data_IF_433822401967
#
_entry.id   IF_433822401967
#
_cell.length_a   1.000
_cell.length_b   1.000
_cell.length_c   1.000
_cell.angle_alpha   90.00
_cell.angle_beta   90.00
_cell.angle_gamma   90.00
#
_symmetry.space_group_name_H-M   'P 1'
#
loop_
_entity.id
_entity.type
_entity.pdbx_description
1 polymer ?
#
# COMPACT_ATOMS: atom_id res chain seq x y z
N UNK A 1 4.33 -2.16 -9.94
CA UNK A 1 3.34 -3.08 -8.68
C UNK A 1 2.39 -1.63 -8.50
N UNK A 2 1.03 -2.77 -8.22
CA UNK A 2 0.38 -1.52 -7.39
C UNK A 2 -0.75 -1.87 -6.30
N UNK A 3 -1.01 -1.33 -5.79
CA UNK A 3 -2.05 -2.12 -4.60
C UNK A 3 -3.66 -1.81 -5.34
N UNK A 4 -4.40 -2.70 -5.29
CA UNK A 4 -5.92 -2.12 -5.51
C UNK A 4 -6.98 -2.30 -4.48
N UNK A 5 -8.19 -1.40 -4.51
CA UNK A 5 -8.84 -1.57 -3.51
C UNK A 5 -10.04 -2.32 -4.47
N UNK A 6 -10.66 -3.23 -4.36
CA UNK A 6 -11.78 -4.07 -5.04
C UNK A 6 -12.86 -3.92 -4.13
N UNK A 7 -14.37 -4.46 -4.87
CA UNK A 7 -15.20 -4.27 -4.05
C UNK A 7 -15.90 -5.41 -5.14
N UNK A 8 -16.28 -6.93 -4.70
CA UNK A 8 -17.09 -7.69 -5.67
C UNK A 8 -18.32 -8.14 -4.88
N UNK A 9 -19.26 -8.07 -5.62
CA UNK A 9 -20.35 -8.36 -5.20
C UNK A 9 -20.83 -9.84 -6.24
N UNK A 10 -21.11 -10.44 -5.17
CA UNK A 10 -21.72 -11.81 -5.92
C UNK A 10 -23.15 -11.60 -6.07
N UNK A 11 -23.31 -11.68 -7.60
CA UNK A 11 -24.89 -11.58 -8.06
C UNK A 11 -25.40 -13.25 -8.91
N UNK A 12 -23.98 -14.03 -9.11
CA UNK A 12 -24.52 -15.59 -8.88
C UNK A 12 -25.57 -16.45 -8.11
N UNK A 13 -25.95 -17.61 -8.89
CA UNK A 13 -26.72 -18.38 -8.11
C UNK A 13 -25.94 -19.38 -7.07
N UNK A 14 -24.64 -19.60 -7.11
CA UNK A 14 -23.82 -20.09 -6.70
C UNK A 14 -22.71 -19.21 -5.54
N UNK A 15 -22.25 -20.01 -4.30
CA UNK A 15 -20.42 -19.14 -3.74
C UNK A 15 -19.59 -19.54 -4.81
N UNK A 16 -18.82 -18.35 -4.92
CA UNK A 16 -17.19 -18.20 -6.08
C UNK A 16 -16.61 -17.98 -4.51
N UNK A 17 -15.02 -18.74 -5.18
CA UNK A 17 -13.72 -18.13 -4.51
C UNK A 17 -13.13 -17.26 -5.18
N UNK A 18 -12.41 -16.42 -4.82
CA UNK A 18 -11.72 -15.77 -5.41
C UNK A 18 -10.25 -16.28 -5.70
N UNK A 19 -9.83 -16.08 -6.92
CA UNK A 19 -8.41 -16.77 -7.26
C UNK A 19 -8.77 -18.46 -7.89
N UNK A 20 -9.60 -19.17 -7.49
CA UNK A 20 -10.03 -20.41 -8.17
C UNK A 20 -11.25 -20.31 -9.19
N UNK A 21 -12.09 -19.74 -9.23
CA UNK A 21 -13.64 -19.35 -9.84
C UNK A 21 -13.88 -18.34 -10.15
N UNK A 22 -13.29 -17.00 -9.83
CA UNK A 22 -12.43 -15.74 -10.33
C UNK A 22 -11.96 -15.01 -10.13
N UNK A 23 -11.23 -14.69 -10.83
CA UNK A 23 -10.05 -14.09 -11.30
C UNK A 23 -10.08 -12.56 -11.97
N UNK A 24 -9.15 -11.64 -11.61
CA UNK A 24 -8.64 -10.30 -11.90
C UNK A 24 -7.69 -10.54 -13.27
N UNK A 25 -8.42 -9.90 -14.45
CA UNK A 25 -7.84 -9.96 -15.68
C UNK A 25 -7.66 -8.21 -16.46
N UNK A 26 -6.49 -8.30 -17.51
CA UNK A 26 -6.90 -6.85 -17.95
C UNK A 26 -7.96 -7.04 -18.86
N UNK A 27 -8.86 -5.93 -19.21
CA UNK A 27 -9.47 -5.44 -20.28
C UNK A 27 -8.81 -6.41 -21.38
N UNK A 28 -7.78 -6.18 -22.04
CA UNK A 28 -7.00 -6.70 -22.91
C UNK A 28 -7.08 -8.15 -23.21
N UNK A 29 -7.63 -9.30 -22.09
CA UNK A 29 -7.50 -10.32 -21.88
C UNK A 29 -6.17 -10.90 -21.58
N UNK A 30 -5.23 -10.01 -21.13
CA UNK A 30 -4.05 -10.21 -20.30
C UNK A 30 -4.53 -10.51 -18.92
N UNK A 31 -3.76 -11.91 -18.27
CA UNK A 31 -3.67 -12.41 -17.16
C UNK A 31 -3.23 -11.44 -16.15
N UNK A 32 -3.66 -10.91 -14.70
CA UNK A 32 -3.06 -10.26 -14.19
C UNK A 32 -2.46 -10.87 -12.92
N UNK A 33 -1.12 -10.81 -12.93
CA UNK A 33 -0.34 -11.92 -12.10
C UNK A 33 -0.49 -10.93 -10.63
N UNK A 34 -1.67 -11.75 -9.74
CA UNK A 34 -1.66 -11.41 -8.54
C UNK A 34 -0.21 -11.34 -7.59
N UNK A 35 0.34 -10.38 -6.66
CA UNK A 35 1.25 -10.50 -5.40
C UNK A 35 0.64 -11.00 -4.39
N UNK A 36 1.66 -11.79 -3.72
CA UNK A 36 1.51 -12.41 -2.29
C UNK A 36 1.57 -10.99 -1.42
N UNK A 37 0.33 -11.10 -0.27
CA UNK A 37 0.68 -10.32 0.76
C UNK A 37 2.25 -9.83 1.31
N UNK A 38 2.90 -10.45 1.41
CA UNK A 38 4.23 -10.50 2.10
C UNK A 38 5.15 -9.14 1.20
N UNK A 39 5.14 -9.61 -0.16
CA UNK A 39 6.23 -9.43 -1.01
C UNK A 39 5.31 -7.52 -1.36
N UNK A 40 3.81 -7.52 -1.40
CA UNK A 40 3.19 -6.31 -1.71
C UNK A 40 3.88 -5.37 0.09
N UNK A 41 3.42 -5.51 0.75
CA UNK A 41 4.33 -5.11 1.91
C UNK A 41 5.62 -4.32 2.01
N UNK A 42 6.70 -5.62 1.72
CA UNK A 42 7.96 -5.42 1.71
C UNK A 42 8.51 -4.09 0.89
N UNK A 43 7.28 -4.00 -0.22
CA UNK A 43 7.94 -3.08 -1.52
C UNK A 43 6.99 -1.84 -1.33
N UNK A 44 5.66 -1.85 -0.72
CA UNK A 44 5.22 -0.63 -0.53
C UNK A 44 5.53 0.24 1.20
N UNK A 45 5.89 -0.44 2.21
CA UNK A 45 6.02 0.36 3.54
C UNK A 45 6.83 1.22 2.96
N UNK A 46 6.31 2.27 4.52
CA UNK A 46 7.25 3.22 4.31
C UNK A 46 9.05 3.11 4.98
N UNK A 47 9.61 4.03 4.35
CA UNK A 47 10.88 3.75 4.28
C UNK A 47 11.61 5.15 5.07
N UNK A 48 11.77 5.18 6.57
CA UNK A 48 12.12 6.37 6.92
C UNK A 48 13.69 6.64 6.92
N UNK A 49 14.37 6.23 6.32
CA UNK A 49 15.71 6.14 6.41
C UNK A 49 15.98 7.43 5.46
N UNK A 50 15.75 8.07 4.68
CA UNK A 50 16.19 9.31 4.45
C UNK A 50 16.16 10.49 5.05
N UNK A 51 14.92 10.59 4.91
CA UNK A 51 14.26 12.14 5.92
C UNK A 51 14.99 11.85 7.33
N UNK A 52 14.75 10.54 8.50
CA UNK A 52 15.53 11.02 9.43
C UNK A 52 17.40 10.93 9.51
N UNK A 53 18.10 10.88 8.70
CA UNK A 53 19.33 11.09 8.67
C UNK A 53 19.26 12.77 8.57
N UNK A 54 18.60 13.61 7.15
CA UNK A 54 18.76 14.56 6.93
C UNK A 54 18.27 15.57 8.63
N UNK A 55 17.48 15.13 9.37
CA UNK A 55 16.42 16.03 10.34
C UNK A 55 17.79 15.81 11.68
N UNK A 56 18.23 14.99 11.38
CA UNK A 56 19.45 14.54 12.80
C UNK A 56 20.26 15.66 12.24
N UNK A 57 20.68 15.87 11.58
CA UNK A 57 21.95 17.00 10.84
C UNK A 57 21.49 18.32 10.50
N UNK A 58 20.22 18.68 10.89
CA UNK A 58 19.67 19.51 10.54
C UNK A 58 19.98 21.04 11.78
N UNK A 59 20.85 22.38 11.21
CA UNK A 59 20.78 23.40 12.64
C UNK A 59 20.09 24.03 11.96
N UNK A 60 19.08 23.81 13.32
CA UNK A 60 18.02 24.59 13.93
C UNK A 60 18.52 25.59 15.19
N UNK A 61 18.81 27.19 14.56
CA UNK A 61 19.32 28.45 15.15
C UNK A 61 18.54 29.21 15.87
N UNK A 62 18.12 29.52 17.26
CA UNK A 62 17.16 30.45 17.58
C UNK A 62 17.83 31.90 18.25
N UNK A 63 17.73 32.91 17.71
CA UNK A 63 18.16 33.76 18.10
C UNK A 63 16.79 35.03 18.99
N UNK A 64 17.52 35.14 20.28
CA UNK A 64 17.04 35.91 21.19
C UNK A 64 17.21 37.44 21.30
N UNK A 65 16.47 38.35 20.78
CA UNK A 65 16.31 39.65 21.25
C UNK A 65 15.94 40.55 22.33
N UNK A 66 17.24 41.19 22.96
CA UNK A 66 16.45 41.76 23.91
C UNK A 66 16.63 43.41 24.02
N UNK A 67 15.83 44.03 24.10
CA UNK A 67 15.60 45.66 23.94
C UNK A 67 16.16 46.05 25.54
N UNK A 68 16.89 47.20 25.63
CA UNK A 68 16.98 47.63 26.75
C UNK A 68 16.57 48.55 26.81
N UNK A 69 16.43 49.26 27.93
CA UNK A 69 15.27 50.63 28.36
C UNK A 69 16.11 51.97 27.60
N UNK A 70 17.55 52.01 27.30
CA UNK A 70 18.04 52.76 26.51
C UNK A 70 18.02 52.64 24.80
N UNK A 71 17.20 51.92 24.19
CA UNK A 71 16.59 51.67 22.90
C UNK A 71 17.73 50.68 22.57
N UNK A 72 18.86 50.28 23.41
CA UNK A 72 19.69 49.49 22.64
C UNK A 72 19.44 47.80 22.51
N UNK A 73 19.49 47.66 21.49
CA UNK A 73 18.76 46.23 21.03
C UNK A 73 20.65 45.26 21.08
N UNK A 74 20.20 44.40 22.03
CA UNK A 74 21.57 43.40 22.00
C UNK A 74 20.60 41.70 21.44
N UNK A 75 21.62 41.27 20.44
CA UNK A 75 21.31 39.96 20.22
C UNK A 75 21.99 39.01 20.55
N UNK A 76 21.85 38.40 21.34
CA UNK A 76 22.59 37.43 21.85
C UNK A 76 22.34 36.15 21.25
N UNK A 77 23.37 35.45 20.51
CA UNK A 77 23.79 34.41 19.28
C UNK A 77 23.21 32.78 20.30
N UNK A 78 23.02 31.80 19.13
CA UNK A 78 21.89 31.11 18.95
C UNK A 78 22.64 29.74 19.95
N UNK A 79 21.26 28.78 20.92
CA UNK A 79 21.69 28.19 21.42
C UNK A 79 21.82 27.04 19.74
N UNK A 80 22.22 26.26 19.67
CA UNK A 80 22.23 25.00 18.41
C UNK A 80 21.30 24.09 19.29
N UNK A 81 20.02 24.12 19.36
CA UNK A 81 18.73 22.88 19.39
C UNK A 81 18.28 22.47 18.49
N UNK A 82 19.19 22.45 16.99
CA UNK A 82 19.02 21.35 16.53
C UNK A 82 19.50 20.01 16.58
N UNK A 83 20.51 19.69 17.92
CA UNK A 83 20.59 18.56 18.54
C UNK A 83 19.47 17.85 19.17
N UNK A 84 18.56 18.32 19.83
CA UNK A 84 17.52 18.26 20.65
C UNK A 84 16.40 18.22 19.57
N UNK A 85 16.22 19.19 19.03
CA UNK A 85 15.17 19.44 18.08
C UNK A 85 15.15 18.20 16.82
N UNK A 86 16.34 18.13 16.65
CA UNK A 86 16.93 16.76 15.01
C UNK A 86 16.52 15.46 15.99
N UNK A 87 16.96 15.20 16.67
CA UNK A 87 16.58 13.59 17.44
C UNK A 87 14.99 13.56 17.80
N UNK A 88 14.58 14.37 18.30
CA UNK A 88 12.68 14.64 18.26
C UNK A 88 12.00 14.42 16.99
N UNK A 89 12.65 15.18 16.99
CA UNK A 89 11.76 14.72 15.06
C UNK A 89 11.84 13.87 14.33
N UNK A 90 13.17 13.46 14.53
CA UNK A 90 13.88 11.77 13.41
C UNK A 90 12.39 10.56 14.21
N UNK A 91 12.93 10.97 15.77
CA UNK A 91 12.08 9.85 16.58
C UNK A 91 10.03 9.79 16.07
N UNK A 92 9.53 10.76 16.59
CA UNK A 92 8.51 11.33 15.93
C UNK A 92 8.25 10.45 14.49
N UNK A 93 9.10 11.06 13.23
CA UNK A 93 8.86 10.33 11.86
C UNK A 93 8.95 8.50 12.49
N UNK A 94 9.76 8.42 12.62
CA UNK A 94 10.03 7.16 12.83
C UNK A 94 9.11 6.07 13.47
N UNK A 95 8.31 6.59 14.98
CA UNK A 95 7.08 5.98 15.21
C UNK A 95 5.57 6.03 14.53
N UNK A 96 5.94 7.11 13.51
CA UNK A 96 4.60 7.59 12.88
C UNK A 96 4.54 6.43 11.82
N UNK A 97 5.95 6.11 10.61
CA UNK A 97 5.95 4.96 9.95
C UNK A 97 6.33 3.62 10.52
N UNK A 98 6.39 3.52 11.50
CA UNK A 98 6.29 2.20 12.31
C UNK A 98 5.07 1.79 12.43
N UNK A 99 4.39 2.73 13.23
CA UNK A 99 2.74 2.80 13.23
C UNK A 99 2.07 2.39 11.78
N UNK A 100 2.48 3.42 11.13
CA UNK A 100 1.29 3.52 9.74
C UNK A 100 1.83 1.84 9.22
N UNK A 101 3.13 1.44 9.19
CA UNK A 101 3.44 -0.51 8.37
C UNK A 101 3.03 -1.39 9.29
N UNK A 102 2.67 -1.40 10.61
CA UNK A 102 1.86 -2.15 11.17
C UNK A 102 0.48 -2.00 11.00
N UNK A 103 -0.26 -1.24 10.45
CA UNK A 103 -1.75 -0.66 10.21
C UNK A 103 -1.39 -1.31 8.87
N UNK A 104 -0.84 -1.00 8.08
CA UNK A 104 -0.77 -1.35 6.79
C UNK A 104 -0.53 -3.29 6.12
N UNK A 105 0.48 -3.63 7.10
CA UNK A 105 0.14 -5.04 6.81
C UNK A 105 -1.03 -6.25 7.53
N UNK A 106 -1.42 -5.01 8.91
CA UNK A 106 -2.77 -5.51 9.40
C UNK A 106 -3.53 -5.62 8.16
N UNK A 107 -4.04 -4.30 7.69
CA UNK A 107 -5.26 -3.81 6.10
C UNK A 107 -4.91 -5.29 5.55
N UNK A 108 -3.39 -5.47 4.92
CA UNK A 108 -3.30 -6.36 3.68
C UNK A 108 -3.69 -7.85 4.00
N UNK A 109 -3.35 -8.24 5.45
CA UNK A 109 -4.10 -9.85 5.84
C UNK A 109 -5.58 -9.55 6.05
N UNK A 110 -6.24 -8.47 6.24
CA UNK A 110 -7.28 -8.53 6.81
C UNK A 110 -8.43 -8.50 5.51
N UNK A 111 -8.06 -7.61 4.36
CA UNK A 111 -8.42 -7.52 3.34
C UNK A 111 -8.09 -8.08 2.23
N UNK A 112 -7.16 -9.25 2.42
CA UNK A 112 -6.63 -10.29 1.31
C UNK A 112 -7.92 -10.93 0.93
N UNK A 113 -7.96 -11.46 -0.30
CA UNK A 113 -9.10 -11.88 -0.95
C UNK A 113 -8.57 -13.45 -2.03
N UNK A 114 -7.21 -13.70 -1.60
CA UNK A 114 -6.93 -14.68 -2.06
C UNK A 114 -7.97 -16.31 -1.24
N UNK A 115 -8.00 -17.11 -1.95
CA UNK A 115 -8.96 -18.20 -1.53
C UNK A 115 -10.22 -17.25 -0.74
N UNK A 116 -10.82 -16.69 -0.98
CA UNK A 116 -11.63 -15.85 0.19
C UNK A 116 -13.42 -16.45 -0.44
N UNK A 117 -13.81 -17.12 0.01
CA UNK A 117 -14.82 -17.59 -0.51
C UNK A 117 -16.36 -16.67 -0.58
N UNK A 118 -16.92 -16.49 -1.29
CA UNK A 118 -18.17 -15.26 -1.83
C UNK A 118 -19.35 -15.52 -1.36
N UNK A 119 -20.20 -16.06 -0.74
CA UNK A 119 -21.38 -16.31 -0.79
C UNK A 119 -22.08 -15.55 -1.83
N UNK A 120 -23.13 -16.51 -2.40
CA UNK A 120 -23.95 -16.02 -3.40
C UNK A 120 -24.91 -14.78 -2.13
N UNK A 121 -25.13 -13.78 -3.37
CA UNK A 121 -25.45 -12.05 -2.94
C UNK A 121 -24.75 -11.35 -2.05
N UNK A 122 -23.81 -11.75 -1.72
CA UNK A 122 -22.65 -11.37 -0.83
C UNK A 122 -21.86 -10.11 -1.30
N UNK A 123 -21.42 -8.92 -0.50
CA UNK A 123 -20.71 -8.10 -1.09
C UNK A 123 -19.03 -8.28 -0.08
N UNK A 124 -18.42 -8.13 -0.85
CA UNK A 124 -16.73 -8.26 0.20
C UNK A 124 -15.75 -6.67 -0.87
N UNK A 125 -15.34 -6.90 0.16
CA UNK A 125 -13.89 -5.57 -0.01
C UNK A 125 -12.74 -6.30 0.15
N UNK A 126 -11.96 -5.94 -0.55
CA UNK A 126 -10.26 -6.55 -0.45
C UNK A 126 -9.31 -5.30 -1.04
N UNK A 127 -8.08 -5.85 -0.96
CA UNK A 127 -6.70 -5.30 -1.15
C UNK A 127 -6.38 -6.53 -1.93
N UNK A 128 -5.75 -5.84 -3.29
CA UNK A 128 -5.04 -7.08 -3.83
C UNK A 128 -3.64 -6.45 -4.73
N UNK A 129 -2.91 -7.22 -4.16
CA UNK A 129 -1.59 -6.56 -4.62
C UNK A 129 -1.24 -7.04 -6.42
N UNK A 130 -1.18 -5.96 -7.32
CA UNK A 130 -0.91 -6.89 -8.61
C UNK A 130 0.47 -5.83 -9.37
N UNK A 131 0.74 -7.00 -10.17
CA UNK A 131 1.92 -6.88 -11.13
C UNK A 131 1.83 -6.13 -12.19
N UNK A 132 1.57 -4.83 -12.08
CA UNK A 132 1.28 -3.90 -13.41
C UNK A 132 1.91 -3.68 -14.20
N UNK A 133 2.22 -4.36 -15.18
CA UNK A 133 3.17 -4.16 -16.50
C UNK A 133 2.73 -2.70 -17.66
N UNK A 134 1.26 -2.38 -17.24
CA UNK A 134 0.77 -1.66 -18.00
C UNK A 134 -0.11 -0.93 -17.25
N UNK A 135 -1.34 0.37 -18.00
CA UNK A 135 -1.93 0.95 -17.34
C UNK A 135 -3.49 0.24 -17.90
N UNK A 136 -4.10 -0.62 -18.01
CA UNK A 136 -5.09 -0.74 -19.31
C UNK A 136 -5.99 -1.53 -17.50
N UNK A 137 -7.17 -1.08 -18.11
CA UNK A 137 -8.70 -1.56 -16.93
C UNK A 137 -8.62 -2.85 -16.37
N UNK A 138 -8.64 -3.04 -15.30
CA UNK A 138 -8.79 -4.38 -14.34
C UNK A 138 -10.38 -4.79 -14.70
N UNK A 139 -10.57 -6.44 -15.03
CA UNK A 139 -12.02 -6.71 -14.67
C UNK A 139 -12.06 -7.65 -14.72
N UNK A 140 -12.86 -8.13 -13.75
CA UNK A 140 -13.16 -9.45 -12.90
C UNK A 140 -14.12 -10.48 -13.69
N UNK A 141 -13.56 -11.83 -13.88
CA UNK A 141 -14.08 -12.62 -15.09
C UNK A 141 -13.67 -13.65 -14.13
N UNK A 142 -14.79 -15.05 -14.53
CA UNK A 142 -14.96 -16.25 -14.36
C UNK A 142 -13.77 -16.81 -14.87
N UNK A 143 -13.18 -17.74 -14.33
CA UNK A 143 -12.43 -18.82 -15.10
C UNK A 143 -13.71 -19.73 -16.03
N UNK A 144 -13.00 -19.47 -17.24
CA UNK A 144 -13.62 -20.35 -18.28
C UNK A 144 -13.22 -21.92 -18.20
N UNK A 145 -13.97 -23.08 -18.14
CA UNK A 145 -13.32 -24.25 -18.17
C UNK A 145 -12.53 -24.16 -19.81
N UNK A 146 -11.36 -24.89 -19.66
CA UNK A 146 -10.92 -24.92 -20.67
C UNK A 146 -11.59 -25.63 -21.76
N UNK A 147 -12.05 -25.09 -22.74
CA UNK A 147 -12.67 -25.46 -23.79
C UNK A 147 -12.05 -27.08 -24.32
N UNK A 148 -11.93 -28.11 -24.38
CA UNK A 148 -11.18 -28.88 -24.96
C UNK A 148 -11.27 -28.98 -26.41
N UNK A 149 -10.24 -28.63 -27.38
CA UNK A 149 -10.39 -28.45 -28.93
C UNK A 149 -11.16 -29.74 -29.37
N UNK A 150 -12.83 -29.01 -29.99
CA UNK A 150 -13.42 -29.23 -30.25
C UNK A 150 -12.67 -30.73 -31.77
N UNK A 151 -13.15 -31.68 -31.91
CA UNK A 151 -12.33 -32.78 -32.87
C UNK A 151 -11.76 -33.83 -32.48
N UNK A 152 -11.76 -34.93 -32.13
CA UNK A 152 -12.49 -35.76 -33.28
C UNK A 152 -13.17 -37.09 -33.02
N UNK A 153 -14.39 -37.00 -33.45
CA UNK A 153 -15.06 -38.61 -33.14
C UNK A 153 -14.70 -38.73 -34.21
N UNK A 154 -13.71 -40.41 -34.07
CA UNK A 154 -13.80 -41.45 -34.71
C UNK A 154 -14.50 -42.43 -34.38
N UNK A 155 -15.48 -42.38 -35.10
CA UNK A 155 -16.65 -43.81 -34.93
C UNK A 155 -16.42 -45.11 -35.97
N UNK A 156 -15.79 -46.31 -35.37
CA UNK A 156 -15.71 -47.16 -36.55
C UNK A 156 -16.40 -47.48 -37.32
#
# INVERSE_FOLDING_TARGET
MRLVAVRIKNNSNEDVTFGEDIFLTYKNGGKVLLMPTEEVFSKLKQHPTSHLAYLLLSPVSVYTTKTHANGLTETSNAFPIGLIVGPGLAAGNLIAASSANKKFKRDLREYDLHGKNIERGATVYGLVGIRANNYDALELRFESPAVPPHGETTTP
#
